data_IF_324433098374
#
_entry.id   IF_324433098374
#
_cell.length_a   1.000
_cell.length_b   1.000
_cell.length_c   1.000
_cell.angle_alpha   90.00
_cell.angle_beta   90.00
_cell.angle_gamma   90.00
#
_symmetry.space_group_name_H-M   'P 1'
#
loop_
_entity.id
_entity.type
_entity.pdbx_description
1 polymer ?
#
# COMPACT_ATOMS: atom_id res chain seq x y z
N UNK A 1 -51.27 47.40 -49.62
CA UNK A 1 -50.12 46.74 -48.46
C UNK A 1 -49.08 45.86 -48.13
N UNK A 2 -47.93 45.81 -48.42
CA UNK A 2 -47.31 45.88 -47.01
C UNK A 2 -46.76 44.58 -46.99
N UNK A 3 -45.46 43.98 -46.77
CA UNK A 3 -44.11 44.78 -47.00
C UNK A 3 -42.99 43.91 -47.12
N UNK A 4 -42.14 44.33 -48.39
CA UNK A 4 -40.74 44.47 -48.05
C UNK A 4 -40.40 42.90 -47.52
N UNK A 5 -39.44 42.40 -48.29
CA UNK A 5 -37.94 41.81 -48.92
C UNK A 5 -37.26 41.46 -47.46
N UNK A 6 -36.07 40.60 -47.18
CA UNK A 6 -36.04 39.46 -46.97
C UNK A 6 -34.89 38.98 -45.83
N UNK A 7 -34.70 38.29 -45.18
CA UNK A 7 -33.87 37.72 -44.37
C UNK A 7 -33.30 36.47 -44.56
N UNK A 8 -32.73 36.09 -45.69
CA UNK A 8 -31.36 35.16 -45.64
C UNK A 8 -30.71 35.62 -44.24
N UNK A 9 -30.41 34.92 -43.22
CA UNK A 9 -29.72 35.46 -42.15
C UNK A 9 -28.54 34.31 -42.28
N UNK A 10 -27.54 34.89 -42.69
CA UNK A 10 -26.02 33.70 -42.84
C UNK A 10 -25.65 33.31 -41.72
N UNK A 11 -25.87 31.85 -41.18
CA UNK A 11 -25.48 31.28 -40.22
C UNK A 11 -23.64 31.26 -40.31
N UNK A 12 -23.41 32.25 -38.70
CA UNK A 12 -22.20 33.22 -39.23
C UNK A 12 -21.08 31.66 -38.68
N UNK A 13 -19.62 31.38 -39.46
CA UNK A 13 -18.72 30.01 -38.65
C UNK A 13 -18.04 30.80 -37.30
N UNK A 14 -18.54 29.95 -36.42
CA UNK A 14 -17.16 29.80 -35.54
C UNK A 14 -17.27 28.57 -34.38
N UNK A 15 -17.10 27.61 -33.72
CA UNK A 15 -16.23 27.25 -32.62
C UNK A 15 -15.45 25.94 -33.00
N UNK A 16 -14.51 26.04 -33.69
CA UNK A 16 -13.50 24.79 -33.09
C UNK A 16 -13.02 25.59 -31.92
N UNK A 17 -13.16 24.59 -30.98
CA UNK A 17 -12.36 25.22 -29.85
C UNK A 17 -11.76 23.36 -28.97
N UNK A 18 -10.85 22.91 -28.90
CA UNK A 18 -10.04 22.51 -27.98
C UNK A 18 -10.94 21.81 -27.01
N UNK A 19 -9.95 20.68 -26.77
CA UNK A 19 -9.84 19.50 -25.92
C UNK A 19 -10.24 20.33 -24.56
N UNK A 20 -11.15 19.63 -23.93
CA UNK A 20 -11.36 20.05 -22.36
C UNK A 20 -11.18 18.36 -22.14
N UNK A 21 -9.78 17.75 -22.17
CA UNK A 21 -9.28 17.29 -20.72
C UNK A 21 -10.19 17.19 -19.85
N UNK A 22 -11.02 15.98 -19.64
CA UNK A 22 -11.56 15.68 -18.34
C UNK A 22 -10.93 15.09 -17.56
N UNK A 23 -9.85 14.91 -17.52
CA UNK A 23 -8.99 14.42 -16.43
C UNK A 23 -9.57 15.57 -14.98
N UNK A 24 -10.40 15.01 -14.41
CA UNK A 24 -11.29 15.22 -12.77
C UNK A 24 -12.04 14.59 -12.39
N UNK A 25 -12.04 13.74 -11.43
CA UNK A 25 -12.69 13.62 -9.86
C UNK A 25 -14.34 13.58 -10.26
N UNK A 26 -14.72 12.13 -10.29
CA UNK A 26 -15.34 11.70 -9.55
C UNK A 26 -15.62 10.19 -9.82
N UNK A 27 -14.85 9.80 -9.30
CA UNK A 27 -15.20 7.92 -9.16
C UNK A 27 -15.35 8.19 -7.20
N UNK A 28 -15.73 9.57 -7.15
CA UNK A 28 -16.26 9.16 -5.34
C UNK A 28 -18.02 8.77 -5.45
N UNK A 29 -18.75 8.98 -6.38
CA UNK A 29 -20.03 8.68 -6.27
C UNK A 29 -21.01 7.45 -7.27
N UNK A 30 -19.85 6.77 -7.75
CA UNK A 30 -20.45 5.80 -8.33
C UNK A 30 -19.94 4.42 -7.42
N UNK A 31 -19.57 4.63 -6.11
CA UNK A 31 -18.87 3.66 -5.11
C UNK A 31 -20.26 3.30 -4.32
N UNK A 32 -21.23 3.83 -4.15
CA UNK A 32 -22.26 4.06 -3.14
C UNK A 32 -23.38 2.67 -3.23
N UNK A 33 -23.63 2.39 -4.88
CA UNK A 33 -24.56 1.41 -4.85
C UNK A 33 -24.52 0.13 -4.40
N UNK A 34 -23.04 -0.38 -4.18
CA UNK A 34 -22.87 -2.08 -4.45
C UNK A 34 -22.79 -2.64 -2.45
N UNK A 35 -23.02 -1.61 -1.52
CA UNK A 35 -22.84 -1.75 0.06
C UNK A 35 -23.56 -2.84 0.50
N UNK A 36 -24.26 -3.36 -0.02
CA UNK A 36 -25.94 -4.02 0.31
C UNK A 36 -25.47 -5.66 0.20
N UNK A 37 -24.55 -6.22 -0.58
CA UNK A 37 -23.99 -7.60 -0.54
C UNK A 37 -23.01 -7.98 0.06
N UNK A 38 -23.21 -8.92 1.23
CA UNK A 38 -22.36 -9.32 2.51
C UNK A 38 -21.57 -8.44 3.42
N UNK A 39 -22.18 -8.14 4.71
CA UNK A 39 -21.76 -7.94 5.89
C UNK A 39 -19.58 -8.04 6.07
N UNK A 40 -19.41 -9.46 5.52
CA UNK A 40 -18.33 -9.59 5.66
C UNK A 40 -17.15 -8.55 4.67
N UNK A 41 -17.67 -8.06 3.70
CA UNK A 41 -17.29 -7.43 2.78
C UNK A 41 -16.92 -6.00 3.25
N UNK A 42 -17.55 -4.88 3.44
CA UNK A 42 -17.57 -3.66 4.39
C UNK A 42 -16.87 -3.83 5.36
N UNK A 43 -16.87 -4.86 6.47
CA UNK A 43 -16.10 -4.84 7.52
C UNK A 43 -14.38 -5.51 7.14
N UNK A 44 -14.31 -6.30 5.83
CA UNK A 44 -13.14 -6.14 5.68
C UNK A 44 -12.12 -4.75 5.07
N UNK A 45 -13.43 -4.10 4.52
CA UNK A 45 -12.93 -2.48 3.81
C UNK A 45 -12.35 -2.16 5.33
N UNK A 46 -13.49 -1.79 5.94
CA UNK A 46 -12.86 -1.09 7.03
C UNK A 46 -11.58 -1.39 8.01
N UNK A 47 -11.64 -2.74 8.11
CA UNK A 47 -10.16 -3.11 8.79
C UNK A 47 -8.76 -2.81 7.56
N UNK A 48 -9.11 -3.46 6.74
CA UNK A 48 -7.72 -2.69 5.53
C UNK A 48 -7.41 -1.49 5.75
N UNK A 49 -8.33 -0.34 5.94
CA UNK A 49 -8.38 1.53 5.75
C UNK A 49 -7.37 1.23 7.03
N UNK A 50 -7.69 0.80 8.46
CA UNK A 50 -6.99 0.97 9.42
C UNK A 50 -5.20 0.04 9.26
N UNK A 51 -5.41 -1.18 8.52
CA UNK A 51 -4.25 -1.57 8.68
C UNK A 51 -2.92 -1.04 7.38
N UNK A 52 -3.46 0.01 6.03
CA UNK A 52 -3.16 0.83 5.67
C UNK A 52 -2.23 1.95 6.08
N UNK A 53 -3.43 2.28 7.07
CA UNK A 53 -3.17 4.03 7.91
C UNK A 53 -2.10 3.23 8.78
N UNK A 54 -1.86 2.09 9.56
CA UNK A 54 -0.89 1.66 10.33
C UNK A 54 0.43 1.19 9.46
N UNK A 55 0.19 0.79 8.47
CA UNK A 55 1.36 0.63 7.46
C UNK A 55 2.14 1.96 7.22
N UNK A 56 1.40 2.42 6.73
CA UNK A 56 1.54 4.34 6.40
C UNK A 56 3.09 4.93 7.68
N UNK A 57 1.94 4.42 9.37
CA UNK A 57 2.96 4.91 10.45
C UNK A 57 4.23 4.47 10.71
N UNK A 58 4.30 3.23 9.80
CA UNK A 58 5.99 2.65 9.80
C UNK A 58 5.01 1.28 11.36
N UNK A 59 3.82 1.42 11.57
CA UNK A 59 3.54 0.57 12.46
C UNK A 59 3.29 -1.22 11.99
N UNK A 60 4.28 -1.65 11.71
CA UNK A 60 4.59 -2.82 10.75
C UNK A 60 4.02 -4.06 11.48
N UNK A 61 4.42 -4.19 12.64
CA UNK A 61 3.58 -5.43 13.25
C UNK A 61 2.06 -5.41 13.18
N UNK A 62 1.31 -3.62 14.01
CA UNK A 62 0.03 -4.20 14.10
C UNK A 62 -1.09 -4.33 12.43
N UNK A 63 -0.13 -3.61 11.36
CA UNK A 63 -0.12 -3.51 9.91
C UNK A 63 -0.71 -4.56 9.88
N UNK A 64 0.24 -5.67 9.96
CA UNK A 64 0.73 -7.33 9.79
C UNK A 64 -0.94 -8.15 10.35
N UNK A 65 -0.80 -7.83 11.59
CA UNK A 65 -2.55 -8.38 12.18
C UNK A 65 -3.66 -7.76 11.37
N UNK A 66 -3.87 -6.31 11.35
CA UNK A 66 -4.87 -6.23 10.71
C UNK A 66 -5.21 -6.53 9.11
N UNK A 67 -4.12 -6.87 8.14
CA UNK A 67 -4.33 -7.12 7.27
C UNK A 67 -5.02 -8.84 7.36
N UNK A 68 -4.03 -9.28 8.15
CA UNK A 68 -4.45 -10.78 8.57
C UNK A 68 -5.81 -11.16 8.63
N UNK A 69 -6.70 -10.15 9.26
CA UNK A 69 -7.73 -9.99 9.89
C UNK A 69 -8.91 -9.16 8.80
N UNK A 70 -8.39 -8.87 7.71
CA UNK A 70 -9.39 -8.25 6.98
C UNK A 70 -9.06 -9.27 5.90
N UNK A 71 -8.14 -10.04 5.56
CA UNK A 71 -8.01 -11.35 4.62
C UNK A 71 -8.91 -12.60 4.86
N UNK A 72 -9.37 -12.48 6.20
CA UNK A 72 -10.12 -13.92 6.91
C UNK A 72 -11.17 -13.38 6.33
N UNK A 73 -11.58 -11.96 6.15
CA UNK A 73 -12.77 -11.43 6.30
C UNK A 73 -13.24 -10.87 4.31
N UNK A 74 -12.19 -11.18 3.63
CA UNK A 74 -12.84 -11.34 2.70
C UNK A 74 -12.67 -12.34 2.43
N UNK A 75 -11.79 -13.21 2.31
CA UNK A 75 -12.18 -14.95 2.60
C UNK A 75 -13.54 -15.23 2.28
N UNK A 76 -14.19 -15.10 3.67
CA UNK A 76 -15.16 -15.56 3.87
C UNK A 76 -16.72 -14.71 3.18
N UNK A 77 -16.37 -13.39 2.71
CA UNK A 77 -17.08 -12.62 1.91
C UNK A 77 -16.86 -13.31 0.50
N UNK A 78 -16.15 -14.16 0.06
CA UNK A 78 -16.28 -14.51 -1.61
C UNK A 78 -17.06 -15.89 -1.61
N UNK A 79 -17.72 -16.15 -0.39
CA UNK A 79 -18.72 -17.39 -0.38
C UNK A 79 -19.53 -17.37 -0.82
N UNK A 80 -20.16 -15.98 -0.76
CA UNK A 80 -21.29 -15.18 -0.72
C UNK A 80 -21.70 -13.95 -1.60
N UNK A 81 -20.46 -14.20 -2.22
CA UNK A 81 -20.43 -13.18 -3.42
C UNK A 81 -20.69 -13.95 -4.90
N UNK A 82 -21.13 -13.32 -5.55
CA UNK A 82 -21.50 -14.20 -6.46
C UNK A 82 -21.29 -12.77 -7.95
N UNK A 83 -21.12 -13.90 -9.84
CA UNK A 83 -21.12 -12.75 -10.38
C UNK A 83 -19.17 -11.79 -10.57
N UNK A 84 -19.65 -10.76 -10.97
CA UNK A 84 -18.00 -9.95 -11.49
C UNK A 84 -17.35 -9.12 -10.33
N UNK A 85 -18.38 -9.02 -8.90
CA UNK A 85 -17.79 -8.36 -7.39
C UNK A 85 -16.64 -9.23 -7.15
N UNK A 86 -16.91 -10.75 -7.49
CA UNK A 86 -15.78 -11.86 -7.30
C UNK A 86 -14.57 -12.29 -7.40
N UNK A 87 -14.74 -11.69 -8.52
CA UNK A 87 -12.89 -11.29 -9.59
C UNK A 87 -12.36 -10.34 -8.65
N UNK A 88 -13.43 -9.39 -8.63
CA UNK A 88 -12.53 -7.58 -8.23
C UNK A 88 -11.65 -7.88 -6.37
N UNK A 89 -12.89 -8.39 -5.97
CA UNK A 89 -12.28 -9.21 -4.89
C UNK A 89 -11.01 -9.60 -4.68
N UNK A 90 -11.29 -10.73 -5.01
CA UNK A 90 -9.64 -11.95 -5.97
C UNK A 90 -8.75 -11.02 -5.80
N UNK A 91 -8.75 -10.09 -6.65
CA UNK A 91 -7.79 -9.01 -7.09
C UNK A 91 -7.48 -8.37 -6.07
N UNK A 92 -8.07 -7.92 -5.32
CA UNK A 92 -8.16 -7.06 -4.03
C UNK A 92 -7.08 -8.07 -2.73
N UNK A 93 -7.45 -9.45 -2.13
CA UNK A 93 -7.32 -10.21 -1.77
C UNK A 93 -5.55 -10.32 -2.43
N UNK A 94 -5.58 -10.51 -3.04
CA UNK A 94 -4.22 -10.90 -3.87
C UNK A 94 -3.66 -9.61 -3.52
N UNK A 95 -3.71 -8.31 -3.71
CA UNK A 95 -2.73 -6.82 -3.37
C UNK A 95 -2.54 -6.82 -2.18
N UNK A 96 -3.57 -7.04 -1.34
CA UNK A 96 -2.97 -7.31 0.58
C UNK A 96 -2.64 -8.50 1.12
N UNK A 97 -2.43 -9.68 0.48
CA UNK A 97 -1.35 -10.82 0.93
C UNK A 97 0.01 -10.65 0.37
N UNK A 98 0.31 -10.07 -0.56
CA UNK A 98 1.39 -9.28 -1.24
C UNK A 98 2.34 -8.41 -0.12
N UNK A 99 1.31 -7.52 0.13
CA UNK A 99 1.79 -6.73 0.85
C UNK A 99 2.07 -7.08 2.34
N UNK A 100 1.45 -7.95 3.14
CA UNK A 100 1.28 -8.77 4.07
C UNK A 100 2.82 -9.20 4.33
N UNK A 101 2.48 -10.05 3.58
CA UNK A 101 3.83 -10.95 3.12
C UNK A 101 5.35 -10.06 3.01
N UNK A 102 5.51 -8.74 2.15
CA UNK A 102 6.34 -7.99 2.35
C UNK A 102 6.72 -7.45 3.74
N UNK A 103 5.85 -6.94 4.35
CA UNK A 103 5.97 -6.62 5.83
C UNK A 103 6.51 -7.76 6.55
N UNK A 104 5.96 -8.83 6.68
CA UNK A 104 6.43 -10.08 7.24
C UNK A 104 7.89 -10.20 6.97
N UNK A 105 8.51 -9.98 6.09
CA UNK A 105 9.92 -10.24 5.43
C UNK A 105 10.42 -8.82 5.88
N UNK A 106 10.05 -7.90 5.94
CA UNK A 106 10.35 -6.58 6.96
C UNK A 106 10.99 -7.04 8.21
N UNK A 107 9.66 -7.60 8.91
CA UNK A 107 9.90 -7.87 10.59
C UNK A 107 10.97 -8.66 10.48
N UNK A 108 11.19 -9.53 10.06
CA UNK A 108 12.10 -10.52 10.41
C UNK A 108 13.51 -10.26 10.03
N UNK A 109 13.65 -9.68 9.14
CA UNK A 109 14.88 -8.82 8.27
C UNK A 109 15.39 -7.83 9.51
N UNK A 110 14.30 -7.26 10.40
CA UNK A 110 15.03 -5.97 11.46
C UNK A 110 15.14 -7.29 12.73
N UNK A 111 14.86 -8.74 13.25
CA UNK A 111 14.98 -9.49 14.19
C UNK A 111 16.34 -10.07 13.95
N UNK A 112 16.95 -10.23 13.00
CA UNK A 112 18.37 -10.50 12.38
C UNK A 112 19.47 -9.33 12.43
N UNK A 113 19.30 -8.23 12.28
CA UNK A 113 19.89 -7.02 12.60
C UNK A 113 20.19 -6.71 13.66
N UNK A 114 19.32 -6.76 15.13
CA UNK A 114 19.66 -6.37 16.36
C UNK A 114 20.13 -7.34 16.88
N UNK A 115 20.93 -8.19 16.43
CA UNK A 115 21.67 -9.00 17.32
C UNK A 115 23.02 -8.69 17.13
N UNK A 116 24.11 -7.87 16.34
CA UNK A 116 25.21 -7.71 16.49
C UNK A 116 25.80 -5.85 16.93
N UNK A 117 24.96 -5.76 17.89
CA UNK A 117 25.37 -4.38 18.83
C UNK A 117 25.28 -4.80 20.02
N UNK A 118 26.03 -5.52 20.67
CA UNK A 118 26.52 -5.31 21.92
C UNK A 118 27.09 -5.99 22.91
N UNK A 119 28.20 -6.07 22.28
CA UNK A 119 29.67 -6.85 22.84
C UNK A 119 30.68 -5.99 22.37
N UNK A 120 31.18 -4.60 22.57
CA UNK A 120 32.07 -3.66 22.31
C UNK A 120 32.60 -3.24 23.84
N UNK A 121 33.75 -4.21 24.28
CA UNK A 121 34.42 -3.36 25.41
C UNK A 121 35.02 -4.16 26.49
N UNK A 122 36.46 -4.32 26.83
CA UNK A 122 37.60 -3.82 27.29
C UNK A 122 38.50 -3.52 26.56
N UNK A 123 39.40 -2.60 25.99
CA UNK A 123 40.62 -2.67 25.86
C UNK A 123 41.61 -2.79 27.34
N UNK A 124 42.48 -3.29 27.06
CA UNK A 124 43.04 -3.43 28.09
C UNK A 124 44.80 -3.08 27.36
N UNK A 125 45.09 -1.97 27.19
CA UNK A 125 46.44 -1.68 27.42
C UNK A 125 47.63 -2.01 28.16
N UNK A 126 48.50 -3.15 27.75
CA UNK A 126 49.67 -2.87 28.64
C UNK A 126 50.91 -3.12 28.29
N UNK A 127 51.52 -1.88 27.86
CA UNK A 127 52.76 -1.74 27.71
C UNK A 127 53.91 -2.00 29.25
N UNK A 128 54.98 -3.19 28.14
CA UNK A 128 56.38 -2.98 29.45
C UNK A 128 56.76 -4.44 29.48
N UNK A 129 57.97 -4.64 28.19
CA UNK A 129 59.23 -4.11 29.06
C UNK A 129 60.43 -4.93 29.21
N UNK A 130 61.62 -5.30 28.19
CA UNK A 130 62.35 -5.75 29.00
C UNK A 130 63.03 -7.25 29.03
N UNK A 131 63.83 -7.33 28.30
CA UNK A 131 65.41 -8.35 28.40
C UNK A 131 64.31 -10.33 28.19
N UNK A 132 65.89 -10.83 27.45
CA UNK A 132 66.86 -10.89 27.45
C UNK A 132 67.52 -12.21 27.33
N UNK A 133 68.66 -12.90 26.95
CA UNK A 133 69.45 -13.76 27.05
C UNK A 133 69.46 -15.22 27.19
N UNK A 134 70.15 -15.70 25.59
CA UNK A 134 70.65 -17.10 25.70
C UNK A 134 69.87 -18.25 25.22
N UNK A 135 70.32 -19.08 24.35
CA UNK A 135 72.24 -19.28 24.12
C UNK A 135 72.13 -20.98 23.88
N UNK A 136 72.45 -21.32 22.94
CA UNK A 136 73.22 -22.89 22.58
C UNK A 136 72.35 -23.63 21.77
N UNK A 137 72.35 -24.28 21.23
CA UNK A 137 73.97 -25.05 20.80
C UNK A 137 73.14 -26.73 20.38
N UNK A 138 73.88 -27.18 19.03
CA UNK A 138 73.44 -28.72 18.74
C UNK A 138 73.25 -28.36 17.11
#
# INVERSE_FOLDING_TARGET
>A
MTDAYPRLLPEAPKRRSASRLRFASSFAAARVIEIMESRFIPEAIKIVKLAVQADNEGKLKEALVLYKKALKYFITGLKYEQGKSKELVRDKINDYMKRAEEIKKALDGQTSKKTVVHAGGVKHDKKSGGGGGGGGGG
#
